data_IF_316527629302
#
_entry.id   IF_316527629302
#
_cell.length_a   1.000
_cell.length_b   1.000
_cell.length_c   1.000
_cell.angle_alpha   90.00
_cell.angle_beta   90.00
_cell.angle_gamma   90.00
#
_symmetry.space_group_name_H-M   'P 1'
#
loop_
_entity.id
_entity.type
_entity.pdbx_description
1 polymer ?
#
# COMPACT_ATOMS: atom_id res chain seq x y z
N UNK A 1 -31.03 -6.30 -66.55
CA UNK A 1 -31.89 -5.73 -65.66
C UNK A 1 -31.58 -5.31 -64.43
N UNK A 2 -31.16 -4.28 -64.06
CA UNK A 2 -30.99 -3.97 -62.19
C UNK A 2 -31.22 -3.50 -62.00
N UNK A 3 -32.21 -3.56 -60.66
CA UNK A 3 -33.31 -2.95 -60.27
C UNK A 3 -32.36 -1.51 -59.16
N UNK A 4 -32.29 -0.65 -58.93
CA UNK A 4 -31.80 0.40 -57.73
C UNK A 4 -32.64 0.68 -57.08
N UNK A 5 -32.43 -0.14 -55.26
CA UNK A 5 -33.53 0.05 -54.36
C UNK A 5 -32.84 1.50 -53.74
N UNK A 6 -33.62 3.02 -53.62
CA UNK A 6 -33.23 4.22 -53.29
C UNK A 6 -33.11 3.89 -51.98
N UNK A 7 -32.07 4.14 -50.68
CA UNK A 7 -32.02 4.32 -49.19
C UNK A 7 -32.94 5.42 -49.05
N UNK A 8 -33.79 5.60 -48.34
CA UNK A 8 -34.38 7.12 -47.37
C UNK A 8 -33.78 7.19 -46.44
N UNK A 9 -33.03 8.94 -46.28
CA UNK A 9 -32.69 9.31 -44.87
C UNK A 9 -33.64 9.56 -43.93
N UNK A 10 -34.29 8.98 -43.03
CA UNK A 10 -34.83 9.57 -42.01
C UNK A 10 -34.25 10.13 -41.47
N UNK A 11 -34.28 11.35 -41.01
CA UNK A 11 -33.81 12.65 -40.47
C UNK A 11 -34.80 12.55 -38.51
N UNK A 12 -33.52 12.03 -38.06
CA UNK A 12 -34.13 12.13 -36.55
C UNK A 12 -33.50 13.39 -35.70
N UNK A 13 -34.61 14.48 -35.17
CA UNK A 13 -34.72 15.07 -34.44
C UNK A 13 -33.93 14.98 -33.40
N UNK A 14 -32.95 15.75 -33.12
CA UNK A 14 -31.94 15.87 -31.49
C UNK A 14 -33.29 16.10 -30.47
N UNK A 15 -33.57 15.92 -29.37
CA UNK A 15 -34.17 15.77 -28.19
C UNK A 15 -32.73 16.77 -27.17
N UNK A 16 -32.91 17.67 -26.64
CA UNK A 16 -31.92 18.23 -26.26
C UNK A 16 -32.98 18.27 -24.24
N UNK A 17 -31.88 16.77 -23.99
CA UNK A 17 -32.16 16.89 -22.75
C UNK A 17 -31.35 17.81 -21.79
N UNK A 18 -31.97 18.64 -20.84
CA UNK A 18 -31.35 19.71 -20.12
C UNK A 18 -30.67 18.56 -18.84
N UNK A 19 -29.52 19.06 -18.67
CA UNK A 19 -28.46 18.33 -17.14
C UNK A 19 -28.47 19.33 -16.59
N UNK A 20 -29.83 19.27 -15.17
CA UNK A 20 -30.06 19.95 -14.38
C UNK A 20 -28.84 19.16 -13.59
N UNK A 21 -27.66 20.32 -13.27
CA UNK A 21 -26.34 20.16 -12.38
C UNK A 21 -27.34 20.01 -10.87
N UNK A 22 -26.98 19.15 -10.35
CA UNK A 22 -27.78 18.94 -8.87
C UNK A 22 -26.63 19.36 -8.08
N UNK A 23 -26.19 20.51 -7.63
CA UNK A 23 -25.37 21.44 -6.78
C UNK A 23 -25.73 20.20 -5.95
N UNK A 24 -24.84 19.20 -5.65
CA UNK A 24 -24.52 18.64 -3.79
C UNK A 24 -23.80 19.25 -2.70
N UNK A 25 -25.44 19.07 -1.41
CA UNK A 25 -24.85 20.23 -0.55
C UNK A 25 -23.87 19.75 -0.01
N UNK A 26 -23.06 20.99 0.85
CA UNK A 26 -21.63 20.31 1.46
C UNK A 26 -21.89 19.21 3.12
N UNK A 27 -23.69 19.57 2.95
CA UNK A 27 -23.51 18.16 4.13
C UNK A 27 -22.92 16.69 3.74
N UNK A 28 -23.46 15.99 2.38
CA UNK A 28 -22.81 15.20 2.38
C UNK A 28 -21.01 14.95 2.32
N UNK A 29 -20.65 16.03 1.91
CA UNK A 29 -19.16 15.67 2.23
C UNK A 29 -18.67 15.55 3.65
N UNK A 30 -19.21 16.54 4.64
CA UNK A 30 -19.29 15.94 5.84
C UNK A 30 -19.44 14.72 6.54
N UNK A 31 -20.31 14.19 6.18
CA UNK A 31 -20.68 12.75 6.75
C UNK A 31 -19.65 11.78 6.04
N UNK A 32 -19.32 12.08 4.75
CA UNK A 32 -18.32 10.63 4.57
C UNK A 32 -16.88 11.17 5.14
N UNK A 33 -16.59 12.29 5.70
CA UNK A 33 -15.36 12.13 6.16
C UNK A 33 -15.59 11.65 7.65
N UNK A 34 -16.61 12.11 8.02
CA UNK A 34 -16.75 11.44 9.66
C UNK A 34 -16.92 9.98 9.35
N UNK A 35 -17.53 8.79 8.62
CA UNK A 35 -17.61 7.73 8.31
C UNK A 35 -16.60 7.03 7.92
N UNK A 36 -15.29 8.25 7.45
CA UNK A 36 -13.53 7.21 6.94
C UNK A 36 -13.10 7.31 8.24
N UNK A 37 -13.19 8.63 8.76
CA UNK A 37 -12.14 8.35 10.06
C UNK A 37 -12.49 7.17 11.26
N UNK A 38 -13.94 7.26 11.25
CA UNK A 38 -14.59 6.51 12.46
C UNK A 38 -14.37 4.52 11.94
N UNK A 39 -14.43 4.43 10.35
CA UNK A 39 -13.69 3.12 9.86
C UNK A 39 -12.26 2.73 10.19
N UNK A 40 -11.60 3.81 9.85
CA UNK A 40 -10.12 3.61 10.47
C UNK A 40 -9.61 3.43 11.59
N UNK A 41 -10.52 4.47 12.45
CA UNK A 41 -10.42 4.05 13.81
C UNK A 41 -10.66 2.82 14.24
N UNK A 42 -12.12 2.35 14.36
CA UNK A 42 -12.40 0.54 14.26
C UNK A 42 -11.43 -0.18 13.66
N UNK A 43 -11.00 -0.11 12.74
CA UNK A 43 -10.27 -0.73 11.71
C UNK A 43 -8.95 -1.19 13.02
N UNK A 44 -7.90 -0.02 13.50
CA UNK A 44 -6.79 0.21 14.15
C UNK A 44 -7.46 -0.31 15.38
N UNK A 45 -8.72 -0.01 16.18
CA UNK A 45 -8.70 -0.79 17.26
C UNK A 45 -9.11 -2.34 16.83
N UNK A 46 -9.86 -2.72 16.43
CA UNK A 46 -9.77 -4.09 15.72
C UNK A 46 -8.63 -5.18 15.58
N UNK A 47 -7.54 -3.99 14.83
CA UNK A 47 -6.37 -5.11 14.64
C UNK A 47 -5.82 -5.16 16.26
N UNK A 48 -5.90 -3.59 17.04
CA UNK A 48 -4.70 -4.11 18.06
C UNK A 48 -5.33 -4.73 19.28
N UNK A 49 -6.62 -5.09 19.28
CA UNK A 49 -7.39 -6.12 20.22
C UNK A 49 -7.26 -7.68 19.13
N UNK A 50 -6.69 -8.17 18.56
CA UNK A 50 -6.34 -9.13 17.81
C UNK A 50 -5.74 -9.97 18.72
N UNK A 51 -5.70 -11.25 18.99
CA UNK A 51 -4.89 -12.47 19.37
C UNK A 51 -3.83 -13.22 18.40
N UNK A 52 -4.01 -12.46 16.99
CA UNK A 52 -2.90 -12.85 15.75
C UNK A 52 -1.53 -12.50 15.94
N UNK A 53 -0.38 -13.25 15.32
CA UNK A 53 0.68 -12.13 15.37
C UNK A 53 1.28 -12.60 14.49
N UNK A 54 2.69 -11.50 13.80
CA UNK A 54 3.30 -12.04 12.67
C UNK A 54 4.64 -11.16 13.12
N UNK A 55 5.77 -11.70 12.21
CA UNK A 55 6.84 -11.54 12.71
C UNK A 55 7.58 -10.61 11.09
N UNK A 56 8.33 -9.94 11.22
CA UNK A 56 8.91 -9.09 10.23
C UNK A 56 10.66 -9.35 10.08
N UNK A 57 10.61 -9.66 8.62
CA UNK A 57 12.43 -9.99 8.57
C UNK A 57 12.83 -9.27 7.66
N UNK A 58 13.67 -8.12 7.47
CA UNK A 58 13.99 -7.47 5.91
C UNK A 58 14.95 -8.10 5.16
N UNK A 59 14.59 -8.12 4.32
CA UNK A 59 15.37 -8.91 3.23
C UNK A 59 15.85 -7.81 2.03
N UNK A 60 15.57 -7.01 1.46
CA UNK A 60 16.08 -6.60 0.55
C UNK A 60 15.94 -4.70 0.82
N UNK A 61 16.93 -3.97 0.00
CA UNK A 61 16.91 -2.49 -0.05
C UNK A 61 17.38 -2.40 -1.25
N UNK A 62 16.65 -2.02 -2.24
CA UNK A 62 17.31 -2.09 -3.86
C UNK A 62 17.17 -0.47 -3.97
N UNK A 63 18.12 0.38 -4.49
CA UNK A 63 18.21 1.73 -4.94
C UNK A 63 18.04 1.56 -6.35
N UNK A 64 17.00 2.22 -7.16
CA UNK A 64 16.72 2.24 -8.72
C UNK A 64 18.11 3.04 -9.50
N UNK A 65 18.56 1.69 -10.07
CA UNK A 65 19.77 2.36 -10.52
C UNK A 65 20.07 3.46 -12.01
N UNK A 66 18.45 3.83 -12.30
CA UNK A 66 18.06 4.94 -13.42
C UNK A 66 18.43 5.98 -12.50
N UNK A 67 18.15 5.87 -11.74
CA UNK A 67 17.92 7.31 -10.53
C UNK A 67 19.23 7.35 -9.30
N UNK A 68 19.92 6.49 -9.48
CA UNK A 68 21.18 6.27 -8.86
C UNK A 68 22.53 6.84 -9.01
N UNK A 69 23.45 7.63 -9.08
CA UNK A 69 25.08 7.48 -9.14
C UNK A 69 25.32 6.10 -9.32
N UNK A 70 26.95 5.50 -9.63
CA UNK A 70 26.47 3.79 -9.15
C UNK A 70 28.22 4.08 -8.07
N UNK A 71 28.78 5.11 -8.37
CA UNK A 71 29.10 5.39 -6.91
C UNK A 71 28.87 4.87 -5.42
N UNK A 72 27.38 5.88 -5.59
CA UNK A 72 26.57 5.63 -4.05
C UNK A 72 25.97 4.58 -3.79
N UNK A 73 25.38 4.15 -4.91
CA UNK A 73 25.14 2.49 -4.79
C UNK A 73 26.24 1.58 -4.69
N UNK A 74 26.89 1.91 -4.62
CA UNK A 74 28.11 0.59 -4.16
C UNK A 74 28.88 1.17 -3.12
N UNK A 75 28.28 1.71 -2.50
CA UNK A 75 28.82 2.42 -0.70
C UNK A 75 27.45 1.80 0.14
N UNK A 76 26.35 1.71 -0.89
CA UNK A 76 25.21 0.98 0.11
C UNK A 76 24.77 0.03 0.52
N UNK A 77 24.61 -0.59 1.51
CA UNK A 77 23.92 -1.84 2.56
C UNK A 77 22.56 -2.08 1.79
N UNK A 78 22.68 -2.98 0.98
CA UNK A 78 21.31 -2.95 0.47
C UNK A 78 20.98 -5.10 0.72
N UNK A 79 21.78 -5.23 1.63
CA UNK A 79 20.94 -6.03 2.60
C UNK A 79 20.76 -5.51 4.23
N UNK A 80 19.86 -5.26 3.96
CA UNK A 80 19.46 -4.88 5.50
C UNK A 80 19.06 -5.98 6.65
N UNK A 81 19.48 -5.80 7.87
CA UNK A 81 19.03 -7.09 8.60
C UNK A 81 18.15 -5.66 9.67
N UNK A 82 17.48 -7.00 10.67
CA UNK A 82 16.54 -6.74 11.53
C UNK A 82 15.22 -7.42 12.17
N UNK A 83 14.55 -7.13 13.12
CA UNK A 83 13.24 -7.77 12.91
C UNK A 83 12.14 -6.88 13.45
N UNK A 84 11.07 -7.11 13.23
CA UNK A 84 9.57 -6.27 13.50
C UNK A 84 8.80 -7.56 14.10
N UNK A 85 7.82 -6.90 14.78
CA UNK A 85 6.51 -7.73 15.45
C UNK A 85 5.19 -6.64 15.08
N UNK A 86 4.47 -7.83 14.89
CA UNK A 86 2.75 -7.07 14.84
C UNK A 86 1.91 -7.89 14.96
N UNK A 87 0.40 -7.21 14.96
CA UNK A 87 -0.47 -7.86 15.35
C UNK A 87 -1.46 -7.69 14.13
N UNK A 88 -2.15 -8.94 13.41
CA UNK A 88 -2.65 -8.69 12.71
C UNK A 88 -4.45 -9.33 12.39
N UNK A 89 -5.16 -8.80 11.46
CA UNK A 89 -6.48 -9.84 11.17
C UNK A 89 -6.43 -9.59 9.97
N UNK A 90 -7.20 -10.57 9.65
CA UNK A 90 -8.36 -10.79 8.41
C UNK A 90 -9.73 -10.14 8.67
N UNK A 91 -10.53 -9.23 7.83
CA UNK A 91 -11.77 -8.85 7.97
C UNK A 91 -12.45 -9.64 7.57
N UNK A 92 -14.17 -9.27 6.98
CA UNK A 92 -15.10 -10.21 6.84
C UNK A 92 -14.95 -10.48 5.08
N UNK A 93 -13.71 -9.46 4.19
CA UNK A 93 -13.36 -9.37 3.02
C UNK A 93 -12.15 -10.05 2.54
N UNK A 94 -11.80 -10.59 3.82
CA UNK A 94 -10.31 -11.40 3.95
C UNK A 94 -9.07 -10.32 3.53
N UNK A 95 -9.75 -8.83 3.36
CA UNK A 95 -8.43 -8.06 3.74
C UNK A 95 -7.75 -7.99 4.93
N UNK A 96 -6.78 -7.69 4.67
CA UNK A 96 -5.24 -7.85 5.64
C UNK A 96 -5.02 -5.95 6.36
N UNK A 97 -5.27 -6.67 7.48
CA UNK A 97 -4.82 -5.47 8.62
C UNK A 97 -3.85 -5.71 9.22
N UNK A 98 -2.76 -4.87 9.43
CA UNK A 98 -1.72 -4.99 10.73
C UNK A 98 -1.51 -3.43 11.51
N UNK A 99 -0.81 -3.83 12.36
CA UNK A 99 -0.22 -2.65 13.35
C UNK A 99 0.96 -3.34 13.98
N UNK A 100 2.48 -2.52 13.25
CA UNK A 100 3.45 -3.14 13.64
C UNK A 100 4.48 -2.09 13.95
N UNK A 101 5.56 -3.05 14.54
CA UNK A 101 6.87 -2.14 15.30
C UNK A 101 8.10 -2.78 14.18
N UNK A 102 8.98 -2.14 13.47
CA UNK A 102 10.31 -3.33 12.98
C UNK A 102 11.71 -2.16 13.53
N UNK A 103 12.67 -2.70 13.23
CA UNK A 103 13.98 -2.01 13.73
C UNK A 103 14.87 -2.73 12.78
N UNK A 104 15.99 -1.57 12.17
CA UNK A 104 16.26 -2.40 10.86
C UNK A 104 17.72 -1.71 10.24
N UNK A 105 18.69 -2.27 9.82
CA UNK A 105 19.90 -1.51 9.26
C UNK A 105 19.48 -0.36 7.87
N UNK A 106 19.83 0.43 7.65
CA UNK A 106 18.95 1.28 6.48
C UNK A 106 20.30 0.86 5.81
N UNK A 107 20.48 2.08 4.64
CA UNK A 107 21.56 2.02 3.74
C UNK A 107 22.77 2.21 4.20
N UNK A 108 22.89 3.03 4.81
CA UNK A 108 23.83 3.68 5.50
C UNK A 108 24.82 2.69 6.53
N UNK A 109 23.61 1.69 7.15
CA UNK A 109 24.18 0.50 8.59
C UNK A 109 23.83 1.31 10.01
N UNK A 110 22.83 2.22 9.55
CA UNK A 110 22.20 2.90 11.01
C UNK A 110 21.04 2.37 11.12
N UNK A 111 20.39 2.32 12.75
CA UNK A 111 19.32 1.82 13.05
C UNK A 111 18.37 2.59 12.20
N UNK A 112 17.41 2.19 11.49
CA UNK A 112 16.15 2.59 11.51
C UNK A 112 14.51 2.05 11.77
N UNK A 113 14.09 2.77 13.06
CA UNK A 113 13.16 1.95 13.50
C UNK A 113 11.50 2.82 13.03
N UNK A 114 10.61 1.56 12.66
CA UNK A 114 9.46 1.89 12.08
C UNK A 114 8.58 1.60 12.33
N UNK A 115 6.93 1.98 12.49
CA UNK A 115 5.93 1.17 13.15
C UNK A 115 4.65 2.22 12.50
N UNK A 116 3.62 1.54 12.08
CA UNK A 116 2.72 2.16 12.03
C UNK A 116 1.40 0.83 11.94
N UNK A 117 0.22 1.63 10.97
CA UNK A 117 -0.75 0.65 10.36
C UNK A 117 -0.93 0.19 9.12
N UNK A 118 -1.29 -1.01 8.73
CA UNK A 118 -1.20 -1.00 7.17
C UNK A 118 -2.60 -1.85 6.96
N UNK A 119 -2.74 -1.96 5.42
CA UNK A 119 -3.79 -2.41 4.69
C UNK A 119 -3.59 -3.16 4.25
N UNK A 120 -4.28 -3.99 3.11
CA UNK A 120 -4.02 -5.20 2.04
C UNK A 120 -5.30 -5.05 1.41
N UNK A 121 -5.75 -4.78 0.37
CA UNK A 121 -6.91 -5.33 0.04
C UNK A 121 -6.04 -7.03 -0.69
N UNK A 122 -6.83 -7.86 -0.78
CA UNK A 122 -5.99 -9.14 -0.75
C UNK A 122 -7.37 -9.76 -1.96
N UNK A 123 -6.07 -10.43 -2.86
CA UNK A 123 -6.94 -11.34 -3.98
C UNK A 123 -6.34 -12.54 -3.99
N UNK A 124 -7.50 -13.73 -3.61
CA UNK A 124 -7.27 -15.22 -2.91
C UNK A 124 -7.95 -15.64 -4.76
N UNK A 125 -6.99 -16.76 -5.44
CA UNK A 125 -7.39 -17.42 -6.53
C UNK A 125 -8.26 -18.58 -6.00
N UNK A 126 -7.59 -18.97 -5.12
CA UNK A 126 -7.90 -20.18 -4.84
C UNK A 126 -7.86 -20.47 -3.15
N UNK A 127 -7.80 -21.35 -2.40
CA UNK A 127 -8.21 -21.98 -0.98
C UNK A 127 -7.62 -20.55 -0.78
N UNK A 128 -8.26 -20.45 1.13
CA UNK A 128 -7.22 -18.65 2.04
C UNK A 128 -6.08 -19.70 2.50
N UNK A 129 -5.54 -20.66 2.26
CA UNK A 129 -4.59 -21.18 2.75
C UNK A 129 -3.37 -21.40 1.74
N UNK A 130 -3.85 -21.19 0.26
CA UNK A 130 -3.43 -21.24 -0.72
C UNK A 130 -2.21 -19.72 -0.87
N UNK A 131 -2.46 -19.45 -2.22
CA UNK A 131 -1.65 -18.66 -2.84
C UNK A 131 -2.46 -17.34 -3.11
N UNK A 132 -1.86 -16.33 -2.27
CA UNK A 132 -2.77 -15.16 -2.41
C UNK A 132 -1.71 -13.78 -2.92
N UNK A 133 -2.33 -12.53 -3.18
CA UNK A 133 -1.52 -11.13 -3.36
C UNK A 133 -2.36 -10.40 -3.01
N UNK A 134 -1.41 -9.34 -2.55
CA UNK A 134 -1.76 -8.01 -1.83
C UNK A 134 -1.75 -6.91 -2.44
N UNK A 135 -2.58 -6.06 -2.52
CA UNK A 135 -2.06 -4.46 -2.73
C UNK A 135 -3.27 -3.46 -1.93
N UNK A 136 -2.40 -2.89 -1.21
CA UNK A 136 -2.54 -1.40 -0.37
C UNK A 136 -1.81 -0.37 -0.04
N UNK A 137 -1.71 -0.02 1.24
CA UNK A 137 -0.53 1.12 1.61
C UNK A 137 -0.57 0.87 3.40
N UNK A 138 0.57 1.33 4.07
CA UNK A 138 1.17 1.51 5.20
C UNK A 138 1.01 3.11 5.80
N UNK A 139 0.52 3.34 6.37
CA UNK A 139 0.49 4.88 7.29
C UNK A 139 1.65 4.33 8.61
N UNK A 140 2.75 4.61 8.75
CA UNK A 140 3.94 4.26 9.19
C UNK A 140 4.63 5.86 9.37
N UNK A 141 5.10 5.82 10.85
CA UNK A 141 6.37 6.68 10.86
C UNK A 141 7.65 6.02 11.36
N UNK A 142 8.62 6.27 10.61
CA UNK A 142 10.07 5.81 10.98
C UNK A 142 10.63 7.11 11.51
N UNK A 143 11.83 7.06 11.89
CA UNK A 143 13.06 7.63 12.49
C UNK A 143 14.60 7.08 11.97
N UNK A 144 15.35 8.26 11.50
CA UNK A 144 16.41 7.95 10.63
C UNK A 144 17.41 8.91 11.67
N UNK A 145 18.85 8.21 11.51
CA UNK A 145 19.74 9.10 12.04
C UNK A 145 19.96 10.05 11.64
N UNK A 146 20.66 10.05 10.05
CA UNK A 146 20.49 11.29 9.19
C UNK A 146 19.85 12.58 9.19
N UNK A 147 18.32 12.09 9.86
CA UNK A 147 17.27 13.24 10.30
C UNK A 147 17.45 12.91 12.10
N UNK A 148 18.28 12.95 13.05
CA UNK A 148 18.50 13.21 14.48
C UNK A 148 17.03 12.29 14.79
N UNK A 149 16.94 11.18 14.38
CA UNK A 149 15.90 10.60 14.44
C UNK A 149 14.48 11.46 15.23
N UNK A 150 14.36 12.24 13.97
CA UNK A 150 13.04 13.09 14.54
C UNK A 150 12.03 11.81 13.88
N UNK A 151 11.22 11.86 14.34
CA UNK A 151 9.71 11.41 13.67
C UNK A 151 9.08 11.73 12.25
N UNK A 152 9.06 11.02 10.96
CA UNK A 152 8.77 11.73 10.09
C UNK A 152 7.78 10.33 9.85
N UNK A 153 6.33 10.87 9.27
CA UNK A 153 5.57 10.24 8.84
C UNK A 153 6.03 9.47 7.28
N UNK A 154 5.39 8.45 7.15
CA UNK A 154 5.83 7.65 5.57
C UNK A 154 4.49 6.87 5.24
N UNK A 155 3.64 7.69 4.76
CA UNK A 155 2.78 7.02 3.64
C UNK A 155 3.16 7.09 2.51
N UNK A 156 3.18 5.18 2.47
CA UNK A 156 3.58 3.92 1.47
C UNK A 156 2.72 3.37 0.90
N UNK A 157 2.81 2.77 -0.31
CA UNK A 157 2.11 2.05 -1.10
C UNK A 157 2.96 0.50 -0.60
N UNK A 158 1.82 -0.76 -0.71
CA UNK A 158 2.36 -2.04 -0.44
C UNK A 158 1.94 -2.76 -1.00
N UNK A 159 2.84 -3.87 -1.12
CA UNK A 159 2.31 -4.93 -2.14
C UNK A 159 2.70 -6.50 -1.28
N UNK A 160 2.09 -7.34 -1.25
CA UNK A 160 2.51 -8.55 -1.07
C UNK A 160 2.11 -9.64 -2.16
N UNK A 161 2.97 -11.39 -2.00
CA UNK A 161 2.24 -12.32 -2.55
C UNK A 161 2.62 -13.02 -1.26
N UNK A 162 1.88 -14.12 -1.00
CA UNK A 162 1.39 -14.94 0.10
C UNK A 162 1.02 -16.04 -0.10
N UNK A 163 1.71 -17.01 0.76
CA UNK A 163 1.23 -18.39 0.80
C UNK A 163 1.52 -19.46 2.03
N UNK A 164 0.26 -19.46 2.65
CA UNK A 164 0.40 -20.09 4.06
C UNK A 164 0.01 -19.04 4.82
N UNK A 165 1.52 -19.29 5.46
CA UNK A 165 1.60 -18.29 6.85
C UNK A 165 2.69 -16.95 6.37
N UNK A 166 3.13 -17.54 4.60
CA UNK A 166 4.61 -16.68 4.86
C UNK A 166 4.43 -15.85 3.54
N UNK A 167 4.81 -14.90 3.85
CA UNK A 167 4.92 -13.14 2.51
C UNK A 167 5.85 -12.75 2.24
N UNK A 168 6.09 -12.73 1.03
CA UNK A 168 7.48 -11.76 0.56
C UNK A 168 6.09 -10.00 0.55
N UNK A 169 6.39 -8.98 1.25
CA UNK A 169 6.13 -7.72 1.48
C UNK A 169 7.04 -6.67 0.56
N UNK A 170 6.88 -6.11 0.01
CA UNK A 170 7.50 -4.91 -0.56
C UNK A 170 6.80 -3.07 -0.53
N UNK A 171 7.80 -2.05 -0.22
CA UNK A 171 6.84 -0.77 -0.96
C UNK A 171 8.36 -0.29 -1.69
N UNK A 172 7.75 0.74 -2.52
CA UNK A 172 8.79 1.78 -3.44
C UNK A 172 8.42 3.04 -2.74
N UNK A 173 9.26 3.47 -1.50
CA UNK A 173 9.84 4.85 -1.20
C UNK A 173 10.26 5.97 -2.50
N UNK A 174 9.12 6.61 -3.14
CA UNK A 174 9.71 7.87 -4.20
C UNK A 174 10.67 8.52 -3.53
N UNK A 175 11.22 9.44 -4.52
CA UNK A 175 12.25 10.30 -4.32
C UNK A 175 12.93 10.77 -5.55
N UNK A 176 14.17 11.91 -5.33
CA UNK A 176 14.58 12.54 -6.40
C UNK A 176 15.58 11.79 -6.68
N UNK A 177 16.99 12.38 -7.69
CA UNK A 177 17.90 11.64 -8.09
C UNK A 177 18.84 11.68 -7.18
N UNK A 178 19.55 10.64 -7.00
CA UNK A 178 19.83 10.52 -5.68
C UNK A 178 19.68 10.50 -4.45
N UNK A 179 18.39 10.44 -4.27
CA UNK A 179 17.54 10.48 -2.99
C UNK A 179 16.30 9.91 -2.99
N UNK A 180 16.11 9.02 -2.08
CA UNK A 180 14.94 8.02 -1.88
C UNK A 180 14.91 7.12 -3.85
N UNK A 181 13.37 6.74 -4.27
CA UNK A 181 13.55 5.61 -5.79
C UNK A 181 14.04 4.48 -4.87
N UNK A 182 13.39 3.98 -3.91
CA UNK A 182 14.60 3.05 -2.90
C UNK A 182 13.20 1.78 -2.87
N UNK A 183 13.21 0.48 -3.90
CA UNK A 183 12.28 -0.77 -3.14
C UNK A 183 12.72 -1.14 -1.97
N UNK A 184 11.93 -1.17 -1.44
CA UNK A 184 12.00 -1.87 0.20
C UNK A 184 11.38 -3.24 0.58
N UNK A 185 12.02 -4.69 0.83
CA UNK A 185 11.09 -5.89 0.56
C UNK A 185 11.48 -6.50 1.87
N UNK A 186 10.82 -6.99 2.61
CA UNK A 186 10.83 -8.26 4.05
C UNK A 186 9.94 -9.20 3.69
N UNK A 187 10.32 -10.38 4.42
CA UNK A 187 9.81 -11.81 4.67
C UNK A 187 8.94 -11.38 6.26
N UNK A 188 7.27 -11.67 6.11
CA UNK A 188 6.35 -11.89 7.31
C UNK A 188 5.95 -13.38 7.48
N UNK A 189 5.86 -13.68 8.65
CA UNK A 189 5.64 -14.79 9.27
C UNK A 189 4.48 -14.66 10.02
N UNK A 190 3.41 -15.17 9.91
CA UNK A 190 2.10 -15.37 10.68
C UNK A 190 2.50 -16.63 11.65
N UNK A 191 1.22 -16.17 12.60
CA UNK A 191 0.78 -17.77 13.76
C UNK A 191 -0.04 -17.29 14.80
#
# INVERSE_FOLDING_TARGET
>A
MRVYKKRQWVIGASILMGASVCMSTPALAQNHSTNLWDTFKGNVSSTWDSDKYELYVPAVTWHNRAMYDKKKTDEYNERPWGIGFGKYRYDEDNDWHAIYAMAFKDSHNDWEPIGGYAYQKMWIPGDLDGFRMGAGFTLSVTARKDMYYIPIPAPLPLVSVEYDRLSLQATYIPGTYNNGNVLFAWLRWQW
#
